data_IF_615035893924
#
_entry.id   IF_615035893924
#
_cell.length_a   1.000
_cell.length_b   1.000
_cell.length_c   1.000
_cell.angle_alpha   90.00
_cell.angle_beta   90.00
_cell.angle_gamma   90.00
#
_symmetry.space_group_name_H-M   'P 1'
#
loop_
_entity.id
_entity.type
_entity.pdbx_description
1 polymer ?
#
# COMPACT_ATOMS: atom_id res chain seq x y z
N UNK A 1 4.26 12.32 2.91
CA UNK A 1 4.94 12.26 1.70
C UNK A 1 3.25 12.69 0.88
N UNK A 2 3.36 12.86 -0.47
CA UNK A 2 2.47 13.30 -1.57
C UNK A 2 1.87 11.57 -1.90
N UNK A 3 0.84 11.24 -2.44
CA UNK A 3 0.44 9.86 -2.95
C UNK A 3 1.19 9.47 -4.12
N UNK A 4 1.44 10.31 -5.30
CA UNK A 4 2.50 10.23 -6.33
C UNK A 4 3.39 10.26 -5.83
N UNK A 5 4.32 10.44 -5.18
CA UNK A 5 5.67 10.11 -4.19
C UNK A 5 5.77 9.27 -3.83
N UNK A 6 4.88 8.22 -2.76
CA UNK A 6 4.81 7.24 -2.51
C UNK A 6 4.68 5.73 -3.76
N UNK A 7 3.72 6.40 -4.42
CA UNK A 7 3.29 5.44 -5.76
C UNK A 7 4.77 5.15 -6.68
N UNK A 8 5.47 6.34 -6.85
CA UNK A 8 6.74 6.07 -7.96
C UNK A 8 8.04 5.32 -6.62
N UNK A 9 7.98 5.68 -5.36
CA UNK A 9 9.23 5.23 -4.52
C UNK A 9 8.13 3.23 -4.27
N UNK A 10 7.22 2.93 -4.45
CA UNK A 10 6.66 1.88 -3.66
C UNK A 10 6.07 1.23 -5.55
N UNK A 11 6.80 1.55 -6.46
CA UNK A 11 6.25 1.24 -7.96
C UNK A 11 6.60 -0.54 -8.17
N UNK A 12 7.66 -1.17 -7.41
CA UNK A 12 7.78 -2.28 -7.54
C UNK A 12 7.33 -3.17 -6.72
N UNK A 13 6.27 -2.60 -5.60
CA UNK A 13 5.94 -3.48 -4.64
C UNK A 13 4.80 -3.56 -4.97
N UNK A 14 4.38 -4.67 -4.86
CA UNK A 14 2.97 -5.65 -4.80
C UNK A 14 1.90 -5.28 -3.50
N UNK A 15 2.44 -5.24 -2.44
CA UNK A 15 1.96 -5.09 -1.24
C UNK A 15 2.83 -4.01 -0.33
N UNK A 16 2.16 -3.15 0.05
CA UNK A 16 2.64 -2.24 1.31
C UNK A 16 2.12 -2.22 2.53
N UNK A 17 3.41 -1.43 3.80
CA UNK A 17 2.77 -1.60 5.24
C UNK A 17 3.37 -0.53 5.14
N UNK A 18 2.28 0.02 6.46
CA UNK A 18 2.79 1.26 7.15
C UNK A 18 4.53 1.48 7.81
N UNK A 19 5.11 -0.20 7.53
CA UNK A 19 6.77 0.11 8.09
C UNK A 19 7.47 0.74 6.87
N UNK A 20 7.53 -0.08 5.70
CA UNK A 20 8.11 0.04 3.96
C UNK A 20 7.64 1.74 4.07
N UNK A 21 6.81 2.16 4.46
CA UNK A 21 6.13 3.59 4.41
C UNK A 21 7.05 4.08 4.92
N UNK A 22 6.82 3.68 6.40
CA UNK A 22 8.37 4.30 7.16
C UNK A 22 9.66 4.25 6.97
N UNK A 23 9.62 3.46 6.42
CA UNK A 23 11.58 3.07 6.00
C UNK A 23 11.81 4.43 5.02
N UNK A 24 10.82 5.37 4.40
CA UNK A 24 10.80 6.24 2.95
C UNK A 24 10.30 7.29 3.50
N UNK A 25 9.61 7.70 4.79
CA UNK A 25 9.10 8.56 5.54
C UNK A 25 9.27 8.40 7.04
N UNK A 26 9.79 8.58 7.94
CA UNK A 26 10.07 7.81 9.07
C UNK A 26 8.51 8.69 9.92
N UNK A 27 8.31 9.96 9.63
CA UNK A 27 7.21 11.16 10.16
C UNK A 27 5.95 10.33 9.96
N UNK A 28 5.78 9.51 8.95
CA UNK A 28 4.79 9.57 8.05
C UNK A 28 3.09 9.39 8.55
N UNK A 29 2.44 10.50 8.42
CA UNK A 29 1.11 10.76 9.13
C UNK A 29 0.09 9.56 8.82
N UNK A 30 0.05 8.25 9.55
CA UNK A 30 -0.35 7.52 9.51
C UNK A 30 -2.14 7.20 9.14
N UNK A 31 -2.54 8.79 9.67
CA UNK A 31 -4.19 8.75 9.10
C UNK A 31 -4.51 9.25 7.64
N UNK A 32 -3.25 9.49 7.05
CA UNK A 32 -3.59 10.15 5.80
C UNK A 32 -3.15 8.25 4.46
N UNK A 33 -3.49 7.44 5.20
CA UNK A 33 -3.84 5.71 4.97
C UNK A 33 -5.23 5.83 4.75
N UNK A 34 -5.97 6.57 5.56
CA UNK A 34 -7.31 6.34 5.74
C UNK A 34 -8.06 7.40 4.81
N UNK A 35 -7.87 8.68 4.44
CA UNK A 35 -8.08 9.58 3.65
C UNK A 35 -7.51 8.96 1.58
N UNK A 36 -6.62 8.18 1.97
CA UNK A 36 -6.07 7.48 0.65
C UNK A 36 -6.99 6.62 0.36
N UNK A 37 -7.60 5.56 1.28
CA UNK A 37 -8.68 4.32 1.05
C UNK A 37 -9.97 5.02 0.65
N UNK A 38 -10.43 6.10 1.59
CA UNK A 38 -11.87 6.74 1.02
C UNK A 38 -11.25 7.50 -0.36
N UNK A 39 -10.03 7.88 -0.63
CA UNK A 39 -10.11 8.42 -1.94
C UNK A 39 -10.20 7.05 -3.20
N UNK A 40 -10.23 6.22 -2.93
CA UNK A 40 -9.86 4.93 -3.29
C UNK A 40 -8.99 4.85 -4.77
N UNK A 41 -7.19 5.10 -3.88
CA UNK A 41 -5.77 5.38 -4.40
C UNK A 41 -5.12 4.60 -4.04
N UNK A 42 -5.83 3.68 -2.92
CA UNK A 42 -4.85 2.15 -1.70
C UNK A 42 -6.36 1.38 -1.01
N UNK A 43 -6.32 0.02 -1.12
CA UNK A 43 -6.85 -1.12 -0.97
C UNK A 43 -6.12 -1.78 0.02
N UNK A 44 -6.82 -1.77 1.38
CA UNK A 44 -6.52 -2.62 2.29
C UNK A 44 -6.83 -4.54 1.87
N UNK A 45 -5.89 -5.11 1.73
CA UNK A 45 -5.81 -6.28 0.96
C UNK A 45 -5.98 -7.72 2.57
N UNK A 46 -5.00 -7.20 3.52
CA UNK A 46 -5.06 -8.11 4.30
C UNK A 46 -4.75 -7.41 6.00
N UNK A 47 -4.42 -7.61 7.18
CA UNK A 47 -4.47 -7.00 8.63
C UNK A 47 -3.13 -6.18 7.98
N UNK A 48 -3.12 -4.63 8.07
CA UNK A 48 -1.66 -4.25 8.03
C UNK A 48 -1.36 -3.84 6.77
N UNK A 49 -1.81 -4.37 5.84
CA UNK A 49 -1.05 -4.34 4.17
C UNK A 49 -1.70 -3.80 3.10
N UNK A 50 -1.66 -2.73 2.33
CA UNK A 50 -2.24 -2.68 1.41
C UNK A 50 -1.71 -2.57 -0.20
N UNK A 51 -2.61 -2.52 -1.09
CA UNK A 51 -1.99 -2.34 -2.36
C UNK A 51 -2.36 -0.59 -3.07
N UNK A 52 -1.71 -0.47 -4.05
CA UNK A 52 -2.37 0.80 -5.55
C UNK A 52 -3.47 0.19 -5.54
N UNK A 53 -4.72 0.94 -6.03
CA UNK A 53 -5.69 0.62 -6.49
C UNK A 53 -6.25 0.09 -8.15
N UNK A 54 -4.89 0.79 -9.15
CA UNK A 54 -5.11 0.53 -10.34
C UNK A 54 -3.86 -1.08 -10.17
N UNK A 55 -3.40 -1.54 -9.06
CA UNK A 55 -2.78 -2.54 -9.53
C UNK A 55 -3.78 -4.04 -9.40
N UNK A 56 -3.56 -4.58 -10.51
CA UNK A 56 -4.57 -5.84 -10.47
C UNK A 56 -3.77 -7.04 -10.04
N UNK A 57 -4.71 -7.41 -8.91
CA UNK A 57 -4.34 -8.70 -8.56
C UNK A 57 -5.09 -9.87 -9.21
N UNK A 58 -4.13 -10.46 -9.47
CA UNK A 58 -4.60 -12.19 -9.81
C UNK A 58 -5.08 -12.86 -8.49
N UNK A 59 -5.47 -13.83 -8.55
CA UNK A 59 -5.84 -15.18 -7.43
C UNK A 59 -4.74 -15.61 -7.08
N UNK A 60 -3.64 -16.01 -8.00
CA UNK A 60 -2.33 -16.56 -7.60
C UNK A 60 -1.35 -15.34 -6.44
N UNK A 61 -1.63 -13.99 -6.73
CA UNK A 61 -1.19 -12.89 -5.92
C UNK A 61 -1.35 -12.83 -4.58
N UNK A 62 -2.78 -12.99 -4.75
CA UNK A 62 -3.74 -13.09 -3.40
C UNK A 62 -3.61 -14.42 -2.72
N UNK A 63 -3.29 -15.21 -3.22
CA UNK A 63 -2.53 -16.81 -2.54
C UNK A 63 -1.06 -16.71 -2.07
N UNK A 64 -0.12 -15.47 -3.22
CA UNK A 64 0.95 -15.83 -2.27
C UNK A 64 1.54 -14.65 -1.20
N UNK A 65 0.10 -13.33 -1.33
CA UNK A 65 0.28 -12.57 -0.08
C UNK A 65 -0.67 -13.42 1.47
N UNK A 66 -1.29 -14.15 0.93
CA UNK A 66 -1.83 -14.97 2.47
C UNK A 66 -0.75 -16.05 2.76
N UNK A 67 -0.03 -15.92 2.41
CA UNK A 67 1.00 -17.40 2.46
C UNK A 67 2.28 -16.70 3.28
N UNK A 68 2.25 -15.55 3.41
CA UNK A 68 3.23 -14.90 3.93
C UNK A 68 3.57 -14.63 5.41
#
# INVERSE_FOLDING_TARGET
MKFLELKSELKDFTIFSLNEIRNIEPDFYRPRLNEWQNKGYIKKVIRGYYIFFDLQLSEETLFKIANR
#
